data_IF_287857261941
#
_entry.id   IF_287857261941
#
_cell.length_a   1.000
_cell.length_b   1.000
_cell.length_c   1.000
_cell.angle_alpha   90.00
_cell.angle_beta   90.00
_cell.angle_gamma   90.00
#
_symmetry.space_group_name_H-M   'P 1'
#
loop_
_entity.id
_entity.type
_entity.pdbx_description
1 polymer ?
#
# COMPACT_ATOMS: atom_id res chain seq x y z
N UNK A 1 17.62 -22.53 -0.20
CA UNK A 1 16.44 -21.98 -0.94
C UNK A 1 15.44 -21.55 -1.08
N UNK A 2 14.75 -21.43 0.10
CA UNK A 2 13.54 -20.81 0.61
C UNK A 2 13.51 -19.33 0.11
N UNK A 3 14.57 -18.45 0.08
CA UNK A 3 14.46 -17.15 -0.71
C UNK A 3 14.28 -16.98 -1.62
N UNK A 4 15.41 -18.09 -2.64
CA UNK A 4 14.86 -18.18 -4.45
C UNK A 4 13.73 -18.43 -4.56
N UNK A 5 12.77 -19.61 -4.14
CA UNK A 5 11.52 -19.98 -3.91
C UNK A 5 10.43 -18.44 -3.64
N UNK A 6 10.33 -17.68 -2.75
CA UNK A 6 10.32 -16.68 -2.25
C UNK A 6 10.07 -15.77 -3.24
N UNK A 7 11.38 -15.44 -3.50
CA UNK A 7 11.19 -14.27 -4.55
C UNK A 7 10.60 -14.62 -6.30
N UNK A 8 11.05 -16.12 -6.62
CA UNK A 8 10.46 -16.29 -7.73
C UNK A 8 9.00 -16.16 -7.59
N UNK A 9 8.12 -16.26 -7.03
CA UNK A 9 6.75 -16.18 -6.20
C UNK A 9 6.61 -14.66 -6.67
N UNK A 10 7.33 -14.02 -6.12
CA UNK A 10 6.96 -12.19 -6.09
C UNK A 10 7.55 -11.87 -7.10
N UNK A 11 8.41 -12.17 -8.24
CA UNK A 11 8.62 -11.77 -9.55
C UNK A 11 7.67 -12.41 -10.67
N UNK A 12 7.21 -13.80 -10.47
CA UNK A 12 6.06 -14.23 -11.10
C UNK A 12 4.98 -13.46 -10.84
N UNK A 13 4.22 -13.04 -9.91
CA UNK A 13 2.99 -12.24 -9.28
C UNK A 13 3.48 -10.45 -10.07
N UNK A 14 4.28 -9.91 -9.97
CA UNK A 14 5.29 -8.69 -10.70
C UNK A 14 4.72 -8.87 -12.59
N UNK A 15 5.63 -9.93 -12.78
CA UNK A 15 5.56 -10.04 -14.31
C UNK A 15 4.18 -10.41 -14.76
N UNK A 16 3.26 -10.89 -14.20
CA UNK A 16 1.83 -11.01 -14.69
C UNK A 16 1.29 -9.41 -14.30
N UNK A 17 1.36 -8.82 -13.06
CA UNK A 17 1.26 -7.90 -13.60
C UNK A 17 1.46 -6.83 -14.19
N UNK A 18 2.34 -6.86 -14.89
CA UNK A 18 2.95 -6.55 -16.53
C UNK A 18 2.11 -6.73 -17.73
N UNK A 19 2.18 -7.85 -17.63
CA UNK A 19 0.65 -8.70 -18.83
C UNK A 19 -0.41 -8.16 -18.66
N UNK A 20 -0.73 -7.75 -17.71
CA UNK A 20 -2.47 -7.29 -17.22
C UNK A 20 -2.19 -5.69 -17.21
N UNK A 21 -1.69 -5.08 -17.54
CA UNK A 21 -1.22 -3.65 -17.84
C UNK A 21 -1.28 -3.28 -18.84
N UNK A 22 -0.39 -4.26 -19.96
CA UNK A 22 -0.74 -4.15 -21.16
C UNK A 22 -1.79 -4.02 -22.05
N UNK A 23 -2.66 -5.19 -21.29
CA UNK A 23 -4.20 -5.40 -21.72
C UNK A 23 -5.07 -4.76 -21.38
N UNK A 24 -5.22 -4.01 -19.96
CA UNK A 24 -6.14 -3.66 -19.24
C UNK A 24 -5.57 -1.75 -19.05
N UNK A 25 -6.25 -1.08 -19.89
CA UNK A 25 -5.97 0.27 -20.34
C UNK A 25 -5.93 1.44 -19.04
N UNK A 26 -5.74 1.08 -18.37
CA UNK A 26 -6.05 2.17 -16.73
C UNK A 26 -4.87 2.74 -16.66
N UNK A 27 -4.74 4.04 -16.27
CA UNK A 27 -3.58 5.08 -15.63
C UNK A 27 -2.95 4.21 -14.72
N UNK A 28 -2.94 2.99 -14.33
CA UNK A 28 -2.24 2.61 -13.20
C UNK A 28 -0.90 1.53 -13.55
N UNK A 29 0.00 2.08 -12.32
CA UNK A 29 1.58 1.18 -12.60
C UNK A 29 1.38 -0.18 -12.54
N UNK A 30 1.81 -0.66 -12.89
CA UNK A 30 2.02 -2.47 -13.11
C UNK A 30 2.44 -2.93 -11.98
N UNK A 31 2.97 -2.48 -11.11
CA UNK A 31 3.09 -3.08 -9.82
C UNK A 31 1.83 -3.17 -8.86
N UNK A 32 0.90 -2.34 -9.32
CA UNK A 32 -0.12 -2.12 -8.17
C UNK A 32 -0.91 -3.33 -8.84
N UNK A 33 -1.22 -4.16 -10.02
CA UNK A 33 -1.88 -5.13 -10.40
C UNK A 33 -1.16 -6.24 -9.80
N UNK A 34 0.25 -6.44 -10.01
CA UNK A 34 0.88 -7.82 -9.09
C UNK A 34 0.68 -7.56 -7.79
N UNK A 35 0.58 -6.64 -6.82
CA UNK A 35 0.13 -6.48 -5.34
C UNK A 35 -1.07 -6.70 -5.20
N UNK A 36 -2.05 -6.59 -5.81
CA UNK A 36 -3.46 -6.71 -5.57
C UNK A 36 -3.87 -8.47 -6.02
N UNK A 37 -3.34 -8.54 -7.13
CA UNK A 37 -3.12 -10.11 -7.78
C UNK A 37 -2.36 -10.99 -6.56
N UNK A 38 -1.55 -10.66 -5.67
CA UNK A 38 -0.85 -11.54 -5.16
C UNK A 38 -1.50 -11.69 -3.82
N UNK A 39 -2.43 -10.24 -3.31
CA UNK A 39 -3.29 -10.20 -2.49
C UNK A 39 -4.20 -10.83 -2.45
N UNK A 40 -5.07 -11.17 -3.27
CA UNK A 40 -6.42 -12.28 -4.10
C UNK A 40 -6.07 -13.44 -3.60
N UNK A 41 -4.64 -13.71 -4.24
CA UNK A 41 -4.00 -15.47 -3.67
C UNK A 41 -3.92 -15.50 -2.11
N UNK A 42 -3.52 -14.35 -2.15
CA UNK A 42 -3.43 -14.43 -0.33
C UNK A 42 -4.50 -14.77 0.77
N UNK A 43 -5.33 -13.88 0.02
CA UNK A 43 -6.76 -13.79 0.12
C UNK A 43 -7.48 -15.56 0.44
N UNK A 44 -7.43 -16.16 -0.73
CA UNK A 44 -8.02 -17.27 -1.07
C UNK A 44 -7.11 -18.38 -0.36
N UNK A 45 -5.92 -18.13 0.68
CA UNK A 45 -5.19 -18.99 1.29
C UNK A 45 -4.17 -19.82 -0.08
N UNK A 46 -4.27 -19.81 -1.25
CA UNK A 46 -3.58 -20.61 -1.83
C UNK A 46 -1.80 -20.50 -1.84
N UNK A 47 -2.06 -19.10 -1.27
CA UNK A 47 -0.09 -18.77 -0.81
C UNK A 47 -0.42 -18.43 0.50
N UNK A 48 0.54 -18.71 1.29
CA UNK A 48 0.59 -18.20 3.01
C UNK A 48 1.58 -17.07 3.27
N UNK A 49 1.32 -16.38 3.82
CA UNK A 49 1.79 -15.31 3.94
C UNK A 49 3.82 -15.27 4.54
N UNK A 50 3.90 -16.64 5.13
CA UNK A 50 5.10 -17.09 4.97
C UNK A 50 6.12 -17.71 4.01
N UNK A 51 5.00 -17.95 2.96
CA UNK A 51 5.65 -17.95 1.63
C UNK A 51 6.27 -17.42 0.92
N UNK A 52 6.23 -15.97 1.14
CA UNK A 52 6.92 -14.60 0.86
C UNK A 52 7.56 -14.01 1.41
N UNK A 53 7.44 -13.99 2.93
CA UNK A 53 7.41 -13.18 4.16
C UNK A 53 9.41 -12.56 4.03
N UNK A 54 9.91 -13.67 4.45
CA UNK A 54 10.94 -13.30 4.60
C UNK A 54 11.85 -12.62 3.69
N UNK A 55 11.65 -13.11 2.20
CA UNK A 55 12.13 -12.09 1.11
C UNK A 55 11.61 -10.80 0.49
N UNK A 56 10.36 -10.36 1.34
CA UNK A 56 9.59 -9.40 1.30
C UNK A 56 10.24 -8.42 1.89
N UNK A 57 10.56 -8.75 3.35
CA UNK A 57 10.72 -8.30 4.46
C UNK A 57 12.41 -7.88 3.96
N UNK A 58 13.57 -8.74 3.14
CA UNK A 58 14.72 -8.29 2.94
C UNK A 58 14.49 -7.64 1.49
N UNK A 59 13.80 -7.79 0.45
CA UNK A 59 13.37 -6.89 -0.39
C UNK A 59 13.40 -5.44 -0.35
N UNK A 60 12.25 -5.39 1.23
CA UNK A 60 12.10 -3.96 1.64
C UNK A 60 13.36 -3.30 2.27
N UNK A 61 13.92 -4.17 2.80
CA UNK A 61 15.60 -3.70 3.64
C UNK A 61 16.30 -3.40 2.55
N UNK A 62 16.48 -3.65 1.76
CA UNK A 62 17.53 -3.09 0.55
C UNK A 62 17.18 -2.05 -0.23
N UNK A 63 15.40 -1.66 -0.36
CA UNK A 63 15.20 -1.10 -1.26
C UNK A 63 16.11 0.80 -0.86
N UNK A 64 16.44 0.93 -0.11
CA UNK A 64 16.88 2.19 0.18
C UNK A 64 18.12 2.48 -0.77
N UNK A 65 19.13 1.20 -0.58
CA UNK A 65 19.88 0.99 -1.34
C UNK A 65 19.89 0.76 -3.10
N UNK A 66 18.70 0.19 -3.13
CA UNK A 66 18.34 0.35 -4.75
C UNK A 66 17.84 1.98 -5.54
N UNK A 67 17.78 2.93 -4.42
CA UNK A 67 17.73 4.20 -4.87
C UNK A 67 18.65 5.14 -5.47
N UNK A 68 20.26 4.72 -4.64
CA UNK A 68 20.91 5.11 -5.09
C UNK A 68 21.77 5.31 -6.62
N UNK A 69 21.35 4.64 -7.48
CA UNK A 69 21.47 4.92 -9.07
C UNK A 69 20.51 5.86 -9.39
N UNK A 70 18.96 5.74 -8.81
CA UNK A 70 18.15 6.73 -9.13
C UNK A 70 18.61 8.16 -8.71
N UNK A 71 18.94 8.20 -7.33
CA UNK A 71 19.42 9.45 -6.74
C UNK A 71 20.60 10.13 -7.70
N UNK A 72 21.75 9.23 -8.15
CA UNK A 72 22.96 9.62 -8.76
C UNK A 72 22.64 9.51 -10.15
N UNK A 73 21.60 9.53 -10.97
CA UNK A 73 20.87 10.00 -11.93
C UNK A 73 19.67 11.16 -11.98
N UNK A 74 19.76 11.31 -10.81
CA UNK A 74 18.97 13.15 -10.42
C UNK A 74 20.45 14.11 -10.39
N UNK A 75 21.85 13.48 -10.29
CA UNK A 75 22.34 15.07 -10.69
C UNK A 75 22.67 15.29 -12.10
N UNK A 76 22.31 14.70 -12.86
CA UNK A 76 22.37 14.86 -14.62
C UNK A 76 21.14 16.05 -14.46
N UNK A 77 20.15 15.85 -13.69
CA UNK A 77 19.00 16.99 -13.99
C UNK A 77 19.69 18.29 -12.70
N UNK A 78 20.36 18.43 -12.66
CA UNK A 78 20.60 19.33 -11.40
C UNK A 78 20.50 20.82 -11.57
N UNK A 79 21.04 21.10 -12.66
CA UNK A 79 20.69 22.50 -13.27
C UNK A 79 19.03 22.55 -13.22
N UNK A 80 18.76 21.99 -13.78
CA UNK A 80 16.78 22.50 -13.41
C UNK A 80 15.99 21.99 -11.73
N UNK A 81 16.91 21.47 -11.47
CA UNK A 81 15.96 20.94 -10.25
C UNK A 81 16.74 22.81 -8.81
N UNK A 82 17.67 22.99 -9.12
CA UNK A 82 18.82 23.50 -8.54
C UNK A 82 17.93 25.07 -8.17
N UNK A 83 17.31 25.46 -8.99
CA UNK A 83 16.72 27.04 -8.91
C UNK A 83 15.52 26.85 -8.21
N UNK A 84 15.03 25.49 -8.04
CA UNK A 84 13.72 25.23 -7.46
C UNK A 84 13.67 24.71 -6.21
N UNK A 85 14.73 24.01 -5.66
CA UNK A 85 14.80 23.16 -4.91
C UNK A 85 14.24 24.13 -3.35
N UNK A 86 14.01 24.92 -3.08
CA UNK A 86 13.08 25.57 -1.83
C UNK A 86 11.67 25.14 -2.02
N UNK A 87 11.16 25.43 -3.50
CA UNK A 87 9.96 25.29 -3.70
C UNK A 87 9.40 23.55 -3.60
N UNK A 88 10.71 22.76 -4.03
CA UNK A 88 10.50 20.82 -4.14
C UNK A 88 10.23 21.14 -2.54
N UNK A 89 11.49 21.19 -1.54
CA UNK A 89 11.37 21.05 -0.18
C UNK A 89 9.89 21.45 0.14
N UNK A 90 9.76 22.68 0.69
CA UNK A 90 8.37 23.22 0.81
C UNK A 90 7.40 22.37 0.62
N UNK A 91 6.86 22.39 -0.55
CA UNK A 91 5.46 21.22 -0.92
C UNK A 91 5.87 19.97 -0.96
N UNK A 92 7.23 19.02 -0.80
CA UNK A 92 7.13 17.76 -0.66
C UNK A 92 6.90 17.63 0.96
N UNK A 93 7.43 18.41 2.22
CA UNK A 93 7.03 18.45 3.53
C UNK A 93 5.33 18.84 3.50
N UNK A 94 5.43 20.00 2.89
CA UNK A 94 3.71 20.34 3.28
C UNK A 94 3.25 19.11 2.86
N UNK A 95 2.53 18.69 2.08
CA UNK A 95 2.21 17.71 0.91
C UNK A 95 2.29 16.00 1.79
N UNK A 96 3.28 16.09 2.80
CA UNK A 96 3.50 14.82 3.41
C UNK A 96 2.48 15.05 4.48
N UNK A 97 2.67 16.01 5.44
CA UNK A 97 1.62 16.60 6.26
C UNK A 97 -0.10 16.50 5.81
N UNK A 98 -0.08 17.03 5.06
CA UNK A 98 -1.78 17.64 4.63
C UNK A 98 -2.07 15.66 3.90
N UNK A 99 -1.60 15.13 3.16
CA UNK A 99 -2.19 13.70 2.80
C UNK A 99 -1.68 12.45 4.25
N UNK A 100 -0.91 12.76 4.85
CA UNK A 100 -0.92 11.90 6.23
C UNK A 100 -2.63 12.55 7.21
N UNK A 101 -2.94 14.02 7.35
CA UNK A 101 -3.78 14.33 8.01
C UNK A 101 -4.85 13.89 7.24
N UNK A 102 -5.08 14.20 6.08
CA UNK A 102 -6.40 13.91 4.92
C UNK A 102 -6.67 12.19 5.13
N UNK A 103 -5.79 11.16 5.06
CA UNK A 103 -5.92 9.97 5.14
C UNK A 103 -6.13 9.33 6.65
N UNK A 104 -5.58 10.25 7.71
CA UNK A 104 -6.18 9.91 9.39
C UNK A 104 -7.36 10.73 9.67
N UNK A 105 -7.99 11.76 9.08
CA UNK A 105 -9.36 11.80 8.99
C UNK A 105 -10.53 11.31 8.74
N UNK A 106 -9.89 11.05 6.73
CA UNK A 106 -11.32 9.57 6.82
C UNK A 106 -11.15 8.67 7.18
N UNK A 107 -10.05 7.78 7.24
CA UNK A 107 -9.93 6.76 8.06
C UNK A 107 -11.10 6.74 9.53
N UNK A 108 -10.52 7.89 10.21
CA UNK A 108 -11.85 8.39 11.38
C UNK A 108 -12.76 8.48 11.34
N UNK A 109 -13.16 9.37 10.10
CA UNK A 109 -14.44 9.14 9.81
C UNK A 109 -15.45 7.86 9.76
N UNK A 110 -14.97 7.15 8.64
CA UNK A 110 -15.38 5.56 8.48
C UNK A 110 -15.12 4.63 9.39
N UNK A 111 -14.09 4.72 10.69
CA UNK A 111 -14.31 3.62 11.40
C UNK A 111 -15.93 4.55 12.54
N UNK A 112 -15.70 5.95 12.82
CA UNK A 112 -16.99 6.43 13.50
C UNK A 112 -18.10 6.29 13.36
N UNK A 113 -18.59 6.56 11.93
CA UNK A 113 -19.88 5.85 11.16
C UNK A 113 -19.88 4.84 11.29
N UNK A 114 -18.91 3.63 11.59
CA UNK A 114 -19.33 2.26 11.78
C UNK A 114 -19.78 1.97 13.26
N UNK A 115 -18.97 2.61 14.08
CA UNK A 115 -19.32 2.84 15.18
C UNK A 115 -20.76 3.35 16.16
N UNK A 116 -20.82 4.39 15.42
CA UNK A 116 -22.28 4.63 15.79
C UNK A 116 -23.39 3.47 15.38
N UNK A 117 -23.03 3.13 14.39
CA UNK A 117 -24.12 1.94 13.94
C UNK A 117 -24.26 0.79 14.14
N UNK A 118 -23.10 0.34 14.98
CA UNK A 118 -22.91 -1.17 16.17
C UNK A 118 -23.49 -0.26 17.42
N UNK A 119 -23.33 0.78 18.37
CA UNK A 119 -23.86 0.99 19.17
C UNK A 119 -25.59 1.12 19.46
N UNK A 120 -25.93 1.55 18.03
CA UNK A 120 -27.37 1.27 17.98
C UNK A 120 -27.78 -0.26 18.22
N UNK A 121 -27.22 -0.90 17.29
CA UNK A 121 -27.84 -2.41 17.40
C UNK A 121 -27.52 -3.32 19.06
N UNK A 122 -26.36 -2.88 19.70
CA UNK A 122 -26.59 -3.59 20.86
C UNK A 122 -27.00 -2.80 21.69
N UNK A 123 -27.91 -1.19 21.80
CA UNK A 123 -28.57 -0.70 22.28
C UNK A 123 -30.41 -1.62 22.43
N UNK A 124 -30.53 -1.82 21.01
CA UNK A 124 -32.18 -2.54 20.71
C UNK A 124 -31.86 -3.91 21.29
N UNK A 125 -30.64 -4.47 21.12
CA UNK A 125 -30.62 -6.41 21.42
C UNK A 125 -30.71 -5.94 23.43
N UNK A 126 -30.32 -5.18 23.97
CA UNK A 126 -30.48 -4.90 25.42
C UNK A 126 -31.87 -4.56 26.00
N UNK A 127 -32.37 -3.90 25.07
CA UNK A 127 -34.03 -3.56 25.61
C UNK A 127 -34.86 -4.47 25.33
N UNK A 128 -34.95 -5.32 23.92
CA UNK A 128 -35.02 -6.16 23.66
C UNK A 128 -35.23 -7.18 24.83
N UNK A 129 -33.98 -7.46 24.92
CA UNK A 129 -33.75 -8.94 26.48
C UNK A 129 -34.66 -8.30 27.69
N UNK A 130 -34.74 -6.83 28.34
CA UNK A 130 -35.30 -6.14 29.59
C UNK A 130 -37.27 -6.09 29.23
N UNK A 131 -37.79 -6.42 28.04
CA UNK A 131 -38.88 -6.21 27.57
C UNK A 131 -39.24 -7.77 27.48
N UNK A 132 -38.70 -8.44 27.27
CA UNK A 132 -39.64 -10.13 27.18
C UNK A 132 -38.93 -10.81 28.85
N UNK A 133 -38.74 -10.54 30.10
CA UNK A 133 -38.71 -10.50 31.47
C UNK A 133 -39.79 -9.63 31.90
#
# INVERSE_FOLDING_TARGET
MKFLIQFLIIVTFAFVGEVLHDIIPLPIPASIYGIILLFVFLQKKWIKVKDIRETSIFLIAIMPVMFIPAAAGLINSWAVIRPSLVQYIFITFFTTFLVMGAAGISTQYVIRRGKAKNNQVKQVVTKGKESAE
#
